data_IF_474049293229
#
_entry.id   IF_474049293229
#
_cell.length_a   1.000
_cell.length_b   1.000
_cell.length_c   1.000
_cell.angle_alpha   90.00
_cell.angle_beta   90.00
_cell.angle_gamma   90.00
#
_symmetry.space_group_name_H-M   'P 1'
#
loop_
_entity.id
_entity.type
_entity.pdbx_description
1 polymer ?
#
# COMPACT_ATOMS: atom_id res chain seq x y z
N UNK A 1 4.25 6.02 -41.81
CA UNK A 1 2.76 6.00 -41.57
C UNK A 1 3.40 5.87 -39.92
N UNK A 2 3.73 6.71 -38.60
CA UNK A 2 3.96 6.34 -37.29
C UNK A 2 2.44 6.16 -36.49
N UNK A 3 2.43 5.33 -36.36
CA UNK A 3 1.33 4.38 -35.25
C UNK A 3 1.28 5.88 -33.78
N UNK A 4 0.33 6.58 -33.87
CA UNK A 4 -0.24 7.38 -32.85
C UNK A 4 -0.90 5.87 -31.74
N UNK A 5 0.13 5.64 -31.01
CA UNK A 5 -0.13 4.56 -30.59
C UNK A 5 -1.09 5.65 -29.20
N UNK A 6 -1.60 6.25 -28.93
CA UNK A 6 -2.68 7.26 -27.80
C UNK A 6 -1.43 7.02 -26.58
N UNK A 7 -1.14 7.56 -26.43
CA UNK A 7 -0.12 8.43 -24.87
C UNK A 7 -1.22 7.63 -23.68
N UNK A 8 -2.39 7.69 -23.93
CA UNK A 8 -3.22 7.22 -22.87
C UNK A 8 -3.21 5.62 -22.75
N UNK A 9 -3.29 5.35 -23.39
CA UNK A 9 -3.13 3.77 -23.53
C UNK A 9 -2.18 2.74 -23.00
N UNK A 10 -0.79 3.43 -22.92
CA UNK A 10 0.37 3.10 -22.01
C UNK A 10 0.28 3.72 -21.21
N UNK A 11 0.05 5.08 -20.28
CA UNK A 11 0.00 4.99 -19.03
C UNK A 11 -1.04 4.45 -18.53
N UNK A 12 -2.02 3.69 -18.70
CA UNK A 12 -3.43 2.91 -17.85
C UNK A 12 -2.46 1.70 -17.67
N UNK A 13 -2.19 0.86 -18.79
CA UNK A 13 -1.23 -0.14 -18.52
C UNK A 13 0.19 -0.25 -17.94
N UNK A 14 0.87 0.73 -17.35
CA UNK A 14 1.71 0.44 -16.30
C UNK A 14 0.97 1.11 -14.89
N UNK A 15 0.20 1.85 -14.78
CA UNK A 15 -0.91 1.95 -13.58
C UNK A 15 -1.63 0.91 -12.81
N UNK A 16 -2.04 0.02 -13.84
CA UNK A 16 -2.63 -1.50 -13.58
C UNK A 16 -0.95 -2.00 -12.81
N UNK A 17 -0.04 -2.33 -13.10
CA UNK A 17 0.99 -3.03 -12.85
C UNK A 17 1.35 -3.31 -11.33
N UNK A 18 1.49 -1.22 -10.91
CA UNK A 18 2.24 -1.26 -10.02
C UNK A 18 1.26 -1.68 -8.45
N UNK A 19 -0.37 -0.98 -8.82
CA UNK A 19 -1.39 -1.09 -7.90
C UNK A 19 -1.12 -2.78 -7.46
N UNK A 20 -1.29 -3.59 -8.67
CA UNK A 20 -1.26 -5.29 -8.10
C UNK A 20 0.05 -5.57 -7.56
N UNK A 21 1.54 -5.18 -8.43
CA UNK A 21 2.70 -4.93 -7.46
C UNK A 21 2.73 -5.08 -5.96
N UNK A 22 2.16 -3.93 -5.98
CA UNK A 22 1.85 -3.39 -4.27
C UNK A 22 1.28 -4.18 -3.05
N UNK A 23 0.09 -4.64 -4.06
CA UNK A 23 -0.90 -5.61 -3.69
C UNK A 23 -0.69 -6.94 -3.24
N UNK A 24 0.07 -7.52 -4.33
CA UNK A 24 1.38 -9.02 -3.64
C UNK A 24 2.27 -8.72 -2.89
N UNK A 25 2.77 -7.80 -2.82
CA UNK A 25 4.06 -7.41 -2.49
C UNK A 25 3.56 -7.05 -0.74
N UNK A 26 2.34 -6.01 -0.67
CA UNK A 26 1.88 -6.38 1.13
C UNK A 26 1.17 -7.38 1.41
N UNK A 27 0.94 -8.52 0.78
CA UNK A 27 0.22 -9.85 1.42
C UNK A 27 1.20 -10.78 1.56
N UNK A 28 2.69 -10.48 0.74
CA UNK A 28 3.79 -11.15 1.14
C UNK A 28 4.10 -11.10 1.94
N UNK A 29 4.71 -9.84 2.23
CA UNK A 29 5.48 -9.22 3.09
C UNK A 29 4.34 -9.62 4.72
N UNK A 30 2.98 -9.12 4.62
CA UNK A 30 2.39 -10.05 5.96
C UNK A 30 2.18 -11.41 6.40
N UNK A 31 2.42 -12.17 5.26
CA UNK A 31 2.79 -13.73 5.21
C UNK A 31 4.42 -13.98 6.03
N UNK A 32 5.00 -13.39 5.17
CA UNK A 32 6.42 -13.74 5.61
C UNK A 32 6.68 -13.36 7.27
N UNK A 33 6.18 -11.72 7.56
CA UNK A 33 6.43 -11.13 9.13
C UNK A 33 5.16 -12.22 9.81
N UNK A 34 4.03 -12.86 9.70
CA UNK A 34 2.69 -13.36 10.47
C UNK A 34 3.76 -15.00 10.62
N UNK A 35 4.38 -15.48 9.64
CA UNK A 35 5.25 -16.68 9.64
C UNK A 35 6.40 -16.53 10.63
N UNK A 36 7.09 -15.45 10.43
CA UNK A 36 8.66 -15.12 11.40
C UNK A 36 8.32 -14.80 12.47
N UNK A 37 7.02 -13.64 13.03
CA UNK A 37 7.09 -13.52 14.33
C UNK A 37 5.52 -14.18 15.17
N UNK A 38 5.05 -15.20 14.57
CA UNK A 38 3.88 -15.59 15.24
C UNK A 38 2.57 -14.77 15.18
N UNK A 39 3.11 -13.65 14.46
CA UNK A 39 1.97 -12.57 14.42
C UNK A 39 0.41 -12.94 13.63
N UNK A 40 -0.30 -14.34 13.63
CA UNK A 40 -1.15 -14.55 12.50
C UNK A 40 -2.01 -13.22 12.43
N UNK A 41 -2.51 -12.20 12.77
CA UNK A 41 -3.30 -11.47 12.42
C UNK A 41 -3.04 -10.32 11.47
N UNK A 42 -1.29 -10.43 11.25
CA UNK A 42 -0.66 -9.44 10.31
C UNK A 42 -1.09 -9.75 9.03
N UNK A 43 -1.98 -11.15 8.82
CA UNK A 43 -2.23 -11.33 7.48
C UNK A 43 -3.34 -11.01 7.03
N UNK A 44 -4.55 -10.74 7.88
CA UNK A 44 -5.65 -10.11 7.79
C UNK A 44 -5.62 -8.22 7.34
N UNK A 45 -4.38 -8.00 8.09
CA UNK A 45 -3.70 -6.35 7.72
C UNK A 45 -3.03 -6.32 6.30
N UNK A 46 -2.42 -7.36 6.21
CA UNK A 46 -2.26 -7.37 4.61
C UNK A 46 -3.23 -7.82 3.59
N UNK A 47 -3.79 -8.36 4.41
CA UNK A 47 -5.07 -8.63 3.30
C UNK A 47 -5.83 -7.31 2.63
N UNK A 48 -6.55 -6.91 3.94
CA UNK A 48 -6.99 -4.81 3.87
C UNK A 48 -5.68 -4.04 2.80
N UNK A 49 -5.09 -4.06 3.06
CA UNK A 49 -3.85 -3.33 2.40
C UNK A 49 -4.24 -3.59 0.75
N UNK A 50 -4.25 -5.33 0.72
CA UNK A 50 -3.74 -5.74 -0.78
C UNK A 50 -5.53 -5.17 -1.39
N UNK A 51 -6.51 -5.41 -0.76
CA UNK A 51 -7.76 -5.33 -1.04
C UNK A 51 -7.80 -3.58 -1.49
N UNK A 52 -7.09 -2.62 -0.49
CA UNK A 52 -7.33 -1.32 -0.84
C UNK A 52 -6.64 -1.34 -1.97
N UNK A 53 -5.37 -1.37 -2.17
CA UNK A 53 -4.30 -1.09 -3.67
C UNK A 53 -4.86 -1.95 -4.88
N UNK A 54 -6.50 -2.76 -4.81
CA UNK A 54 -6.61 -3.61 -5.74
C UNK A 54 -8.12 -2.93 -5.94
N UNK A 55 -8.79 -2.19 -4.86
CA UNK A 55 -10.03 -1.45 -4.87
C UNK A 55 -9.38 -0.07 -5.53
N UNK A 56 -8.35 0.76 -4.91
CA UNK A 56 -7.63 1.88 -6.26
C UNK A 56 -7.63 1.75 -7.43
N UNK A 57 -7.10 0.66 -8.07
CA UNK A 57 -7.73 0.42 -9.33
C UNK A 57 -8.92 0.91 -10.00
N UNK A 58 -10.07 0.40 -9.18
CA UNK A 58 -11.05 0.49 -9.62
C UNK A 58 -12.06 1.90 -9.62
N UNK A 59 -12.00 2.35 -8.08
CA UNK A 59 -12.55 3.24 -7.70
C UNK A 59 -11.24 4.62 -7.29
N UNK A 60 -9.83 4.32 -7.43
CA UNK A 60 -9.04 6.00 -7.76
C UNK A 60 -8.91 5.77 -6.57
N UNK A 61 -8.53 7.11 -6.01
CA UNK A 61 -7.52 7.36 -4.62
C UNK A 61 -8.31 6.95 -3.26
N UNK A 62 -9.26 7.10 -3.23
CA UNK A 62 -9.54 7.43 -1.66
C UNK A 62 -9.65 6.02 -1.06
N UNK A 63 -9.64 4.35 -1.86
CA UNK A 63 -9.42 3.64 -0.97
C UNK A 63 -7.79 2.99 -0.63
N UNK A 64 -7.34 3.60 -1.30
CA UNK A 64 -5.72 4.09 -0.89
C UNK A 64 -5.30 4.58 0.25
N UNK A 65 -6.21 5.88 0.54
CA UNK A 65 -6.03 6.49 1.75
C UNK A 65 -6.82 5.72 2.62
N UNK A 66 -7.95 5.28 2.48
CA UNK A 66 -8.14 3.90 3.43
C UNK A 66 -7.57 3.40 3.93
N UNK A 67 -6.56 2.73 3.02
CA UNK A 67 -5.70 0.94 3.18
C UNK A 67 -5.08 2.41 4.37
N UNK A 68 -4.53 3.35 3.90
CA UNK A 68 -3.07 4.03 4.68
C UNK A 68 -3.36 4.15 6.02
N UNK A 69 -4.82 4.10 6.22
CA UNK A 69 -5.27 4.12 7.68
C UNK A 69 -4.24 3.00 8.71
N UNK A 70 -4.78 1.51 8.20
CA UNK A 70 -3.69 0.53 8.53
C UNK A 70 -2.54 0.91 8.98
N UNK A 71 -1.62 1.19 8.57
CA UNK A 71 -0.08 1.19 8.76
C UNK A 71 0.02 2.53 9.70
N UNK A 72 -0.70 3.42 9.99
CA UNK A 72 -0.66 4.37 10.66
C UNK A 72 -1.37 3.81 12.27
N UNK A 73 -1.97 3.07 12.30
CA UNK A 73 -3.27 2.79 13.21
C UNK A 73 -2.07 1.29 13.88
N UNK A 74 -1.63 0.27 13.00
CA UNK A 74 -0.53 -0.29 13.52
C UNK A 74 0.49 -0.04 14.36
N UNK A 75 1.10 1.47 13.91
CA UNK A 75 2.75 2.05 14.37
C UNK A 75 1.78 2.03 15.79
N UNK A 76 1.01 3.18 16.00
CA UNK A 76 0.32 3.89 17.00
C UNK A 76 0.06 2.11 18.10
N UNK A 77 -0.29 1.20 17.52
CA UNK A 77 -0.38 0.56 18.71
C UNK A 77 0.47 -0.21 18.57
N UNK A 78 1.96 -0.64 18.08
CA UNK A 78 2.77 -0.73 18.24
C UNK A 78 3.93 0.22 19.29
N UNK A 79 3.51 1.46 19.16
CA UNK A 79 4.21 2.31 20.54
C UNK A 79 3.39 2.44 21.57
N UNK A 80 2.00 2.02 22.17
CA UNK A 80 1.00 2.03 23.07
C UNK A 80 1.45 0.28 23.51
N UNK A 81 1.62 -0.42 22.86
CA UNK A 81 1.86 -1.70 23.36
C UNK A 81 3.40 -1.46 24.29
N UNK A 82 4.53 -0.96 23.47
CA UNK A 82 6.08 -0.98 24.20
C UNK A 82 5.24 0.00 25.58
N UNK A 83 4.67 1.09 25.58
CA UNK A 83 4.84 1.73 26.56
C UNK A 83 3.67 1.65 27.66
N UNK A 84 2.21 0.72 26.80
CA UNK A 84 1.46 0.29 28.20
C UNK A 84 1.46 -0.95 28.44
N UNK A 85 1.76 -2.09 27.76
CA UNK A 85 1.92 -3.62 27.95
C UNK A 85 3.73 -3.87 28.28
N UNK A 86 4.46 -3.06 28.32
CA UNK A 86 6.21 -3.72 28.24
C UNK A 86 6.07 -4.16 26.84
N UNK A 87 5.26 -4.70 26.14
CA UNK A 87 5.24 -6.02 25.21
C UNK A 87 6.05 -5.35 23.39
N UNK A 88 6.99 -5.93 22.75
CA UNK A 88 7.42 -5.08 21.93
C UNK A 88 7.30 -6.30 20.75
N UNK A 89 6.25 -5.69 20.04
CA UNK A 89 5.50 -6.40 18.32
C UNK A 89 6.37 -6.55 17.11
N UNK A 90 7.66 -6.75 17.00
CA UNK A 90 8.65 -7.13 15.82
C UNK A 90 7.94 -6.92 14.85
N UNK A 91 6.99 -7.68 14.34
CA UNK A 91 6.61 -8.19 13.31
C UNK A 91 5.32 -7.28 12.81
N UNK A 92 4.38 -6.53 13.84
CA UNK A 92 4.10 -5.36 13.58
C UNK A 92 4.27 -4.15 13.68
N UNK A 93 5.70 -3.98 13.48
CA UNK A 93 6.72 -3.19 13.93
C UNK A 93 7.12 -2.68 12.22
N UNK A 94 7.30 -3.85 11.45
CA UNK A 94 8.17 -4.03 10.44
C UNK A 94 7.11 -4.04 9.27
N UNK A 95 5.71 -4.40 9.65
CA UNK A 95 4.74 -4.49 8.64
C UNK A 95 4.20 -2.92 8.42
N UNK A 96 4.10 -2.19 9.60
CA UNK A 96 3.58 -0.47 9.45
C UNK A 96 4.65 0.06 8.53
N UNK A 97 5.86 -0.50 8.85
CA UNK A 97 7.12 0.49 7.67
C UNK A 97 6.95 0.00 6.18
N UNK A 98 6.92 -1.26 6.36
CA UNK A 98 6.69 -1.64 4.94
C UNK A 98 5.26 -1.04 4.03
N UNK A 99 3.84 -0.90 4.83
CA UNK A 99 2.69 -0.38 4.62
C UNK A 99 3.39 1.36 4.34
N UNK A 100 3.92 1.79 5.03
CA UNK A 100 4.23 3.55 4.78
C UNK A 100 4.94 3.29 3.52
N UNK A 101 6.34 2.56 3.35
CA UNK A 101 6.68 2.53 1.70
C UNK A 101 5.61 2.10 1.26
N UNK A 102 4.95 1.28 0.75
CA UNK A 102 3.89 1.15 -0.48
C UNK A 102 2.79 2.09 -0.65
N UNK A 103 2.51 2.35 0.32
CA UNK A 103 1.30 3.34 0.24
C UNK A 103 1.75 4.94 -0.11
N UNK A 104 2.88 5.30 0.38
CA UNK A 104 4.28 6.70 0.05
C UNK A 104 3.82 6.52 -1.50
N UNK A 105 4.21 5.14 -2.36
CA UNK A 105 4.64 4.60 -3.78
C UNK A 105 3.38 5.21 -4.55
N UNK A 106 2.06 4.48 -3.90
CA UNK A 106 0.87 4.90 -4.87
C UNK A 106 0.21 6.23 -4.69
N UNK A 107 0.77 7.12 -3.53
CA UNK A 107 0.35 8.22 -3.64
C UNK A 107 1.37 9.16 -4.47
N UNK A 108 2.47 8.71 -4.76
CA UNK A 108 3.45 9.22 -5.54
C UNK A 108 3.10 8.92 -7.09
N UNK A 109 2.95 7.89 -7.27
CA UNK A 109 1.71 7.68 -8.32
C UNK A 109 0.22 8.15 -8.70
N UNK A 110 -0.13 8.51 -7.91
CA UNK A 110 -1.12 9.36 -8.23
C UNK A 110 -0.90 10.87 -8.65
N UNK A 111 -0.34 11.37 -7.89
CA UNK A 111 0.55 12.90 -8.41
C UNK A 111 0.88 13.13 -9.54
N UNK A 112 1.79 12.04 -9.97
CA UNK A 112 2.07 12.14 -11.07
C UNK A 112 1.03 12.01 -12.52
N UNK A 113 0.06 11.09 -12.14
CA UNK A 113 -1.05 11.65 -12.74
C UNK A 113 -2.16 12.90 -13.05
N UNK A 114 -2.31 14.07 -11.91
CA UNK A 114 -2.34 15.07 -11.65
C UNK A 114 -1.61 15.84 -12.27
N UNK A 115 -0.30 16.23 -12.62
CA UNK A 115 0.30 17.00 -12.64
C UNK A 115 0.31 17.67 -14.65
N UNK A 116 -0.38 16.98 -15.59
CA UNK A 116 -0.33 17.04 -17.33
C UNK A 116 -1.52 18.46 -17.23
N UNK A 117 -2.26 18.82 -16.57
CA UNK A 117 -3.41 19.04 -16.48
C UNK A 117 -3.55 20.93 -16.08
N UNK A 118 -2.44 21.14 -15.54
CA UNK A 118 -1.97 22.79 -15.44
C UNK A 118 -0.81 23.34 -15.63
N UNK A 119 0.07 22.70 -17.06
CA UNK A 119 1.23 23.17 -17.65
C UNK A 119 0.47 23.92 -18.92
N UNK A 120 -0.71 24.56 -18.39
CA UNK A 120 -0.76 25.23 -19.98
C UNK A 120 -0.95 26.89 -19.48
#
# INVERSE_FOLDING_TARGET
MKSFVPAALTSRAAQLSVFRLNAIISLASAFVLAALFGEFWLVALGAVVAAGNWLGETYGEIPVFIAATVPISLMIWVISSFFGFCQFQPGAALFSLTGFALIKQAIEHFNRLQSPCCQQ
#
